data_IF_470141237544
#
_entry.id   IF_470141237544
#
_cell.length_a   1.000
_cell.length_b   1.000
_cell.length_c   1.000
_cell.angle_alpha   90.00
_cell.angle_beta   90.00
_cell.angle_gamma   90.00
#
_symmetry.space_group_name_H-M   'P 1'
#
loop_
_entity.id
_entity.type
_entity.pdbx_description
1 polymer ?
#
# COMPACT_ATOMS: atom_id res chain seq x y z
N UNK A 1 -12.64 3.50 6.13
CA UNK A 1 -11.62 3.98 6.61
C UNK A 1 -10.78 3.31 6.86
N UNK A 2 -9.73 2.47 6.11
CA UNK A 2 -8.87 1.17 6.74
C UNK A 2 -7.51 2.03 7.05
N UNK A 3 -6.96 1.20 8.45
CA UNK A 3 -5.57 1.54 8.23
C UNK A 3 -4.69 0.51 8.72
N UNK A 4 -3.43 0.46 7.93
CA UNK A 4 -2.55 -0.84 7.74
C UNK A 4 -0.70 -0.47 8.48
N UNK A 5 -0.76 -1.28 8.97
CA UNK A 5 0.92 -1.25 9.22
C UNK A 5 2.05 -2.05 8.79
N UNK A 6 2.41 -1.61 7.71
CA UNK A 6 3.54 -2.46 6.71
C UNK A 6 4.94 -2.50 6.96
N UNK A 7 5.85 -3.27 8.33
CA UNK A 7 7.18 -3.03 8.18
C UNK A 7 8.26 -3.07 7.27
N UNK A 8 9.06 -1.72 7.53
CA UNK A 8 10.28 -1.41 6.52
C UNK A 8 11.24 -2.78 5.94
N UNK A 9 11.13 -3.71 6.41
CA UNK A 9 12.02 -4.18 6.55
C UNK A 9 11.36 -5.84 5.29
N UNK A 10 10.14 -5.84 5.57
CA UNK A 10 9.25 -6.32 4.98
C UNK A 10 9.06 -5.45 3.42
N UNK A 11 8.50 -4.43 3.84
CA UNK A 11 8.06 -3.72 2.33
C UNK A 11 8.62 -2.58 2.24
N UNK A 12 8.69 -2.22 1.05
CA UNK A 12 9.83 -1.00 0.52
C UNK A 12 8.83 0.40 0.61
N UNK A 13 9.77 1.39 1.00
CA UNK A 13 9.00 2.59 0.76
C UNK A 13 9.03 2.99 -1.54
N UNK A 14 9.42 2.12 -2.03
CA UNK A 14 9.09 2.75 -3.40
C UNK A 14 8.10 1.81 -4.21
N UNK A 15 7.98 0.49 -3.73
CA UNK A 15 6.79 0.07 -3.97
C UNK A 15 5.51 0.28 -3.32
N UNK A 16 5.22 1.16 -2.11
CA UNK A 16 4.27 1.79 -1.38
C UNK A 16 3.82 2.56 -2.58
N UNK A 17 5.28 3.84 -2.65
CA UNK A 17 4.72 5.05 -3.64
C UNK A 17 4.09 4.32 -4.78
N UNK A 18 4.34 3.82 -5.49
CA UNK A 18 4.12 2.63 -6.89
C UNK A 18 2.40 2.63 -6.18
N UNK A 19 2.40 1.48 -5.11
CA UNK A 19 0.79 1.04 -5.34
C UNK A 19 0.09 2.22 -5.08
N UNK A 20 0.40 3.39 -4.39
CA UNK A 20 -0.20 4.57 -3.83
C UNK A 20 -0.71 5.23 -5.27
N UNK A 21 -0.01 5.37 -6.15
CA UNK A 21 -0.58 5.73 -7.29
C UNK A 21 -1.50 4.59 -8.47
N UNK A 22 -1.23 3.79 -8.25
CA UNK A 22 -2.03 2.69 -8.67
C UNK A 22 -3.80 2.45 -8.47
N UNK A 23 -3.60 2.80 -6.87
CA UNK A 23 -4.99 2.69 -6.28
C UNK A 23 -5.74 4.37 -6.08
N UNK A 24 -5.00 5.58 -6.57
CA UNK A 24 -5.49 6.30 -6.72
C UNK A 24 -6.70 7.05 -7.26
N UNK A 25 -7.16 6.00 -8.23
CA UNK A 25 -8.68 6.27 -8.62
C UNK A 25 -9.46 5.46 -7.65
N UNK A 26 -9.26 4.24 -7.05
CA UNK A 26 -10.32 3.75 -6.27
C UNK A 26 -10.04 4.12 -4.93
N UNK A 27 -8.87 4.88 -4.44
CA UNK A 27 -8.81 5.15 -2.72
C UNK A 27 -8.14 6.44 -2.79
N UNK A 28 -8.44 7.16 -1.61
CA UNK A 28 -7.38 8.25 -1.13
C UNK A 28 -6.37 7.58 -0.06
N UNK A 29 -5.12 7.79 -0.64
CA UNK A 29 -3.79 6.54 0.54
C UNK A 29 -2.95 7.89 0.89
N UNK A 30 -2.66 7.35 2.41
CA UNK A 30 -2.23 8.84 3.10
C UNK A 30 -1.39 7.49 3.67
N UNK A 31 0.10 8.61 3.82
CA UNK A 31 0.98 7.57 4.01
C UNK A 31 2.02 8.05 4.69
N UNK A 32 2.28 7.97 5.97
CA UNK A 32 3.15 8.32 7.28
C UNK A 32 4.24 7.27 7.41
N UNK A 33 5.43 7.58 7.50
CA UNK A 33 6.88 6.95 7.72
C UNK A 33 6.95 7.27 9.46
N UNK A 34 6.93 6.26 9.94
CA UNK A 34 7.18 6.08 11.53
C UNK A 34 7.72 4.84 12.19
N UNK A 35 9.01 4.79 12.19
CA UNK A 35 10.04 3.77 12.26
C UNK A 35 9.62 2.74 13.14
N UNK A 36 9.10 1.57 13.53
CA UNK A 36 9.79 0.81 12.23
C UNK A 36 8.51 0.75 10.67
N UNK A 37 7.85 1.37 10.74
CA UNK A 37 6.21 1.17 10.48
C UNK A 37 6.51 2.08 9.12
N UNK A 38 5.60 1.76 8.06
CA UNK A 38 4.96 2.48 6.95
C UNK A 38 3.58 2.91 7.88
N UNK A 39 2.94 3.60 8.33
CA UNK A 39 1.43 3.53 8.60
C UNK A 39 0.56 4.26 7.30
N UNK A 40 -0.31 3.67 6.80
CA UNK A 40 -1.04 3.91 6.10
C UNK A 40 -2.44 3.95 6.37
N UNK A 41 -3.34 4.69 5.86
CA UNK A 41 -4.52 5.29 5.86
C UNK A 41 -5.27 5.45 4.44
N UNK A 42 -6.30 3.95 4.25
CA UNK A 42 -7.19 4.22 2.75
C UNK A 42 -8.60 4.76 3.54
N UNK A 43 -8.69 5.75 1.92
CA UNK A 43 -10.03 5.85 2.28
C UNK A 43 -10.85 5.93 1.15
N UNK A 44 -11.75 4.39 0.83
CA UNK A 44 -12.36 4.20 -0.43
C UNK A 44 -13.01 5.89 -1.04
N UNK A 45 -13.00 5.47 -2.70
CA UNK A 45 -14.00 6.79 -2.73
C UNK A 45 -15.46 6.49 -3.32
N UNK A 46 -15.69 5.41 -3.16
CA UNK A 46 -17.12 4.40 -3.48
C UNK A 46 -17.12 4.27 -2.25
N UNK A 47 -18.48 4.35 -1.74
CA UNK A 47 -19.42 4.15 -0.46
C UNK A 47 -19.53 2.81 -0.16
N UNK A 48 -19.80 1.55 -1.21
CA UNK A 48 -19.65 0.38 -1.16
C UNK A 48 -18.97 -0.69 -0.98
N UNK A 49 -17.60 0.23 -1.01
CA UNK A 49 -16.19 -0.51 -1.21
C UNK A 49 -15.88 -1.29 0.49
N UNK A 50 -15.91 -2.36 0.34
CA UNK A 50 -15.86 -3.00 1.48
C UNK A 50 -14.06 -2.83 1.95
N UNK A 51 -14.07 -1.54 3.38
CA UNK A 51 -12.52 -1.39 3.51
C UNK A 51 -11.25 -2.61 3.89
N UNK A 52 -12.16 -3.38 4.51
CA UNK A 52 -11.31 -4.75 4.60
C UNK A 52 -10.23 -5.42 3.75
N UNK A 53 -11.39 -5.62 2.30
CA UNK A 53 -11.24 -5.68 0.96
C UNK A 53 -10.07 -5.14 0.61
N UNK A 54 -9.92 -3.37 0.49
CA UNK A 54 -9.75 -2.67 0.04
C UNK A 54 -7.75 -2.89 0.72
N UNK A 55 -7.84 -2.73 1.89
CA UNK A 55 -6.76 -2.98 2.80
C UNK A 55 -6.28 -4.25 2.69
N UNK A 56 -6.59 -5.68 2.08
CA UNK A 56 -6.02 -6.28 1.75
C UNK A 56 -5.49 -6.75 0.48
N UNK A 57 -6.17 -6.15 -0.18
CA UNK A 57 -5.78 -5.82 -1.62
C UNK A 57 -4.41 -4.81 -1.95
N UNK A 58 -4.86 -3.67 -0.99
CA UNK A 58 -3.42 -2.70 -0.65
C UNK A 58 -2.43 -3.19 -0.78
N UNK A 59 -2.65 -4.16 0.64
CA UNK A 59 -1.19 -4.65 1.34
C UNK A 59 -0.48 -5.49 0.16
N UNK A 60 -1.10 -6.38 0.11
CA UNK A 60 -0.76 -7.34 -1.58
C UNK A 60 0.00 -7.28 -2.39
N UNK A 61 -0.54 -6.08 -3.29
CA UNK A 61 0.20 -5.23 -3.73
C UNK A 61 1.47 -4.64 -3.82
N UNK A 62 1.55 -4.06 -2.60
CA UNK A 62 2.67 -3.46 -2.21
C UNK A 62 3.81 -4.76 -2.00
N UNK A 63 3.27 -5.61 -1.51
CA UNK A 63 4.10 -6.83 -1.31
C UNK A 63 5.15 -7.62 -2.45
N UNK A 64 3.55 -7.81 -3.45
CA UNK A 64 3.87 -8.09 -4.73
C UNK A 64 5.12 -7.14 -5.65
N UNK A 65 4.88 -6.04 -5.79
CA UNK A 65 5.75 -4.82 -6.12
C UNK A 65 7.11 -5.02 -5.54
N UNK A 66 7.16 -5.03 -3.82
CA UNK A 66 8.35 -5.17 -3.14
C UNK A 66 9.13 -6.57 -3.56
N UNK A 67 8.80 -7.70 -3.95
CA UNK A 67 8.97 -8.64 -4.23
C UNK A 67 9.91 -8.38 -5.00
N UNK A 68 9.29 -8.35 -6.05
CA UNK A 68 9.76 -7.39 -7.89
C UNK A 68 11.04 -6.91 -7.81
N UNK A 69 11.37 -5.42 -7.10
CA UNK A 69 11.74 -4.51 -6.58
C UNK A 69 12.93 -5.53 -5.98
N UNK A 70 12.83 -6.22 -4.72
CA UNK A 70 14.10 -7.26 -4.81
C UNK A 70 15.05 -8.03 -5.46
N UNK A 71 13.80 -8.68 -6.37
CA UNK A 71 14.67 -9.47 -7.44
C UNK A 71 15.18 -8.57 -8.71
N UNK A 72 15.17 -7.98 -8.54
CA UNK A 72 16.01 -6.64 -9.44
C UNK A 72 15.22 -6.59 -10.65
N UNK A 73 14.04 -6.59 -10.48
CA UNK A 73 12.86 -5.95 -11.89
C UNK A 73 12.67 -4.40 -11.87
N UNK A 74 13.62 -4.26 -12.79
CA UNK A 74 12.99 -3.24 -13.72
C UNK A 74 12.43 -3.52 -14.87
N UNK A 75 11.41 -3.43 -14.76
CA UNK A 75 10.12 -2.66 -16.05
C UNK A 75 10.26 -1.81 -16.37
#
# INVERSE_FOLDING_TARGET
MADLRLHHLVYSGRALEEASQAFAEVAEVEVRQQMPYFEVTLRAREADTDPEALRGEFANYVLALTIEERRGGHR
#
